data_IF_368271101770
#
_entry.id   IF_368271101770
#
_cell.length_a   1.000
_cell.length_b   1.000
_cell.length_c   1.000
_cell.angle_alpha   90.00
_cell.angle_beta   90.00
_cell.angle_gamma   90.00
#
_symmetry.space_group_name_H-M   'P 1'
#
loop_
_entity.id
_entity.type
_entity.pdbx_description
1 polymer ?
#
# COMPACT_ATOMS: atom_id res chain seq x y z
N UNK A 1 34.50 16.40 13.57
CA UNK A 1 33.84 16.12 11.68
C UNK A 1 33.77 17.15 11.37
N UNK A 2 33.99 17.77 10.41
CA UNK A 2 34.16 19.50 9.52
C UNK A 2 32.24 18.57 9.01
N UNK A 3 32.03 20.29 9.07
CA UNK A 3 30.35 19.90 7.89
C UNK A 3 30.71 19.43 6.91
N UNK A 4 31.82 19.69 5.80
CA UNK A 4 32.58 19.09 4.73
C UNK A 4 32.44 17.53 4.87
N UNK A 5 32.10 17.07 5.61
CA UNK A 5 32.25 15.18 6.33
C UNK A 5 30.79 14.83 6.40
N UNK A 6 30.12 15.64 6.28
CA UNK A 6 28.49 15.02 6.66
C UNK A 6 27.84 14.71 4.80
N UNK A 7 27.22 14.03 5.11
CA UNK A 7 26.55 13.49 3.92
C UNK A 7 26.01 14.66 3.37
N UNK A 8 25.79 14.43 2.13
CA UNK A 8 25.07 15.78 1.09
C UNK A 8 24.11 15.50 1.05
N UNK A 9 22.87 16.51 1.96
CA UNK A 9 21.46 15.55 1.72
C UNK A 9 21.09 15.88 -0.07
N UNK A 10 21.04 14.85 -0.45
CA UNK A 10 20.00 14.60 -1.86
C UNK A 10 18.81 14.89 -2.18
N UNK A 11 18.60 16.31 -2.18
CA UNK A 11 17.42 16.44 -2.79
C UNK A 11 17.01 15.79 -4.18
N UNK A 12 15.91 14.78 -3.75
CA UNK A 12 15.65 14.05 -4.49
C UNK A 12 14.33 14.30 -4.72
N UNK A 13 14.30 14.85 -6.35
CA UNK A 13 13.20 15.60 -7.29
C UNK A 13 12.23 15.04 -6.60
N UNK A 14 10.93 15.80 -6.43
CA UNK A 14 9.88 15.32 -6.67
C UNK A 14 9.07 15.63 -8.17
N UNK A 15 8.47 14.37 -8.69
CA UNK A 15 7.91 14.75 -10.23
C UNK A 15 6.23 15.02 -10.11
N UNK A 16 5.83 15.64 -11.15
CA UNK A 16 4.26 16.09 -11.03
C UNK A 16 3.30 14.76 -11.22
N UNK A 17 2.72 14.24 -10.52
CA UNK A 17 1.74 13.29 -10.93
C UNK A 17 0.77 13.02 -11.91
N UNK A 18 0.17 11.92 -12.30
CA UNK A 18 -1.07 12.61 -13.94
C UNK A 18 -2.66 12.45 -12.36
N UNK A 19 -3.09 13.08 -12.72
CA UNK A 19 -4.41 13.50 -12.38
C UNK A 19 -5.06 12.28 -11.89
N UNK A 20 -6.16 12.25 -10.92
CA UNK A 20 -6.67 11.33 -10.55
C UNK A 20 -7.98 11.01 -11.81
N UNK A 21 -8.09 9.93 -12.86
CA UNK A 21 -8.90 10.37 -13.52
C UNK A 21 -10.32 9.70 -13.02
N UNK A 22 -11.61 10.08 -13.55
CA UNK A 22 -12.92 9.92 -13.38
C UNK A 22 -14.02 9.69 -14.37
N UNK A 23 -14.06 8.58 -14.14
CA UNK A 23 -14.05 7.49 -13.11
C UNK A 23 -12.93 6.49 -12.40
N UNK A 24 -13.00 6.23 -10.97
CA UNK A 24 -11.17 5.23 -11.35
C UNK A 24 -11.87 4.41 -9.85
N UNK A 25 -12.48 3.36 -10.01
CA UNK A 25 -13.40 2.53 -8.88
C UNK A 25 -12.62 1.29 -8.63
N UNK A 26 -11.61 2.09 -7.74
CA UNK A 26 -10.24 0.99 -7.47
C UNK A 26 -11.14 0.34 -6.72
N UNK A 27 -10.29 -1.66 -6.44
CA UNK A 27 -10.19 -2.13 -5.64
C UNK A 27 -8.80 -2.44 -4.78
N UNK A 28 -8.79 -2.30 -3.67
CA UNK A 28 -7.59 -2.34 -2.70
C UNK A 28 -7.51 -3.51 -1.53
N UNK A 29 -6.51 -3.84 -1.83
CA UNK A 29 -6.35 -4.71 -0.14
C UNK A 29 -6.02 -6.13 -0.44
N UNK A 30 -5.66 -6.93 0.70
CA UNK A 30 -4.82 -8.66 0.73
C UNK A 30 -6.23 -9.06 -0.04
N UNK A 31 -5.78 -9.77 -0.64
CA UNK A 31 -7.17 -11.28 -1.48
C UNK A 31 -8.77 -10.24 -1.97
N UNK A 32 -8.70 -8.90 -1.85
CA UNK A 32 -9.79 -8.07 -2.48
C UNK A 32 -9.07 -8.61 -4.08
N UNK A 33 -10.95 -9.03 -4.18
CA UNK A 33 -10.65 -8.68 -6.02
C UNK A 33 -12.50 -8.34 -6.53
N UNK A 34 -12.33 -7.73 -7.29
CA UNK A 34 -13.45 -7.54 -8.48
C UNK A 34 -14.07 -9.00 -8.56
N UNK A 35 -15.01 -9.33 -8.26
CA UNK A 35 -16.17 -10.08 -8.52
C UNK A 35 -16.00 -10.57 -10.14
N UNK A 36 -15.96 -12.35 -10.54
CA UNK A 36 -15.65 -13.01 -11.44
C UNK A 36 -14.30 -12.94 -12.09
N UNK A 37 -13.23 -11.91 -11.43
CA UNK A 37 -11.64 -12.15 -11.84
C UNK A 37 -11.14 -13.04 -11.38
N UNK A 38 -10.66 -14.20 -12.20
CA UNK A 38 -9.90 -15.27 -11.65
C UNK A 38 -8.04 -15.24 -11.93
N UNK A 39 -7.88 -14.98 -10.50
CA UNK A 39 -6.33 -14.78 -10.91
C UNK A 39 -5.63 -16.27 -10.87
N UNK A 40 -4.63 -16.41 -11.65
CA UNK A 40 -3.56 -17.58 -11.66
C UNK A 40 -2.35 -17.28 -10.55
N UNK A 41 -1.73 -17.96 -10.81
CA UNK A 41 -0.02 -18.07 -9.59
C UNK A 41 0.72 -16.89 -10.01
N UNK A 42 0.18 -15.68 -10.14
CA UNK A 42 0.93 -14.84 -10.39
C UNK A 42 0.34 -14.12 -11.94
N UNK A 43 0.85 -12.62 -12.69
CA UNK A 43 0.77 -12.00 -13.47
C UNK A 43 1.47 -12.59 -14.42
N UNK A 44 0.83 -12.69 -15.90
CA UNK A 44 1.44 -13.14 -17.00
C UNK A 44 2.33 -11.65 -17.80
N UNK A 45 3.34 -11.48 -18.15
CA UNK A 45 4.60 -10.57 -18.09
C UNK A 45 4.10 -9.35 -18.11
N UNK A 46 4.05 -9.00 -16.87
CA UNK A 46 3.49 -7.89 -15.55
C UNK A 46 5.45 -6.93 -16.30
N UNK A 47 4.49 -5.47 -16.27
CA UNK A 47 5.25 -4.59 -16.11
C UNK A 47 5.96 -4.33 -14.54
N UNK A 48 7.69 -4.03 -14.13
CA UNK A 48 8.21 -3.69 -13.28
C UNK A 48 7.99 -2.30 -12.63
N UNK A 49 7.24 -2.17 -11.88
CA UNK A 49 7.31 -0.66 -11.25
C UNK A 49 7.98 0.24 -10.39
N UNK A 50 8.69 -0.76 -9.55
CA UNK A 50 9.96 -0.92 -8.59
C UNK A 50 9.78 -1.36 -7.50
N UNK A 51 10.47 -1.19 -6.09
CA UNK A 51 10.69 -2.00 -5.33
C UNK A 51 10.64 -0.69 -4.38
N UNK A 52 9.99 -1.43 -2.82
CA UNK A 52 10.33 -0.68 -1.86
C UNK A 52 10.51 -1.13 -0.79
N UNK A 53 11.64 -0.77 0.59
CA UNK A 53 11.22 -1.69 1.94
C UNK A 53 10.63 -0.46 2.49
N UNK A 54 9.59 -1.88 3.15
CA UNK A 54 8.95 -1.55 4.67
C UNK A 54 9.74 -1.45 5.67
N UNK A 55 9.38 -0.64 7.09
CA UNK A 55 10.98 -1.29 8.30
C UNK A 55 9.44 -0.33 9.13
N UNK A 56 8.79 -1.37 10.40
CA UNK A 56 8.25 -0.93 11.23
C UNK A 56 8.96 -1.05 12.91
N UNK A 57 10.07 -1.87 12.75
CA UNK A 57 10.98 -1.48 13.83
C UNK A 57 12.47 -2.16 13.01
N UNK A 58 13.32 -1.79 13.80
CA UNK A 58 14.83 -2.36 13.40
C UNK A 58 14.84 -3.71 13.13
N UNK A 59 14.01 -4.48 14.36
CA UNK A 59 14.20 -6.21 13.88
C UNK A 59 12.71 -6.58 13.10
N UNK A 60 11.91 -6.06 12.35
CA UNK A 60 10.69 -5.79 11.45
C UNK A 60 10.78 -5.17 10.03
N UNK A 61 10.99 -5.85 9.14
CA UNK A 61 11.34 -5.28 7.75
C UNK A 61 10.21 -5.89 6.84
N UNK A 62 10.00 -5.68 5.47
CA UNK A 62 9.34 -6.29 4.39
C UNK A 62 10.25 -5.86 3.23
N UNK A 63 10.54 -6.58 2.30
CA UNK A 63 11.28 -6.05 0.81
C UNK A 63 9.83 -6.40 -0.37
N UNK A 64 9.01 -5.29 -0.96
CA UNK A 64 7.95 -5.24 -1.93
C UNK A 64 8.36 -4.94 -2.90
N UNK A 65 8.30 -6.07 -4.41
CA UNK A 65 8.18 -5.19 -5.50
C UNK A 65 6.94 -5.50 -6.60
N UNK A 66 6.56 -4.16 -6.74
CA UNK A 66 5.56 -4.28 -7.36
C UNK A 66 5.60 -3.77 -8.62
N UNK A 67 4.49 -4.45 -9.76
CA UNK A 67 4.47 -4.90 -11.05
C UNK A 67 3.09 -4.64 -11.19
N UNK A 68 3.09 -4.03 -12.45
CA UNK A 68 1.36 -3.78 -13.07
C UNK A 68 1.21 -4.55 -14.33
N UNK A 69 0.10 -5.46 -14.35
CA UNK A 69 -0.13 -6.20 -15.50
C UNK A 69 -1.39 -6.03 -15.62
N UNK A 70 -1.27 -5.77 -17.56
CA UNK A 70 -2.64 -5.66 -18.31
C UNK A 70 -3.50 -6.81 -18.78
N UNK A 71 -4.62 -6.94 -17.77
CA UNK A 71 -5.73 -8.06 -17.69
C UNK A 71 -6.39 -7.93 -19.06
N UNK A 72 -7.54 -8.62 -19.05
CA UNK A 72 -8.45 -8.20 -20.24
C UNK A 72 -9.69 -6.86 -19.90
N UNK A 73 -10.13 -7.07 -18.72
CA UNK A 73 -10.90 -6.27 -18.23
C UNK A 73 -10.38 -5.06 -17.18
N UNK A 74 -8.65 -5.70 -16.58
CA UNK A 74 -8.40 -4.93 -15.47
C UNK A 74 -7.25 -4.69 -15.31
N UNK A 75 -6.60 -3.30 -15.54
CA UNK A 75 -5.40 -3.05 -14.71
C UNK A 75 -5.40 -3.70 -13.05
N UNK A 76 -4.34 -4.35 -12.89
CA UNK A 76 -3.72 -5.08 -11.80
C UNK A 76 -2.66 -5.07 -10.95
N UNK A 77 -2.25 -4.53 -10.05
CA UNK A 77 -1.28 -4.02 -9.49
C UNK A 77 -0.98 -5.67 -8.15
N UNK A 78 0.29 -6.32 -8.70
CA UNK A 78 0.79 -7.21 -8.16
C UNK A 78 1.97 -6.43 -7.42
N UNK A 79 1.83 -7.32 -6.02
CA UNK A 79 2.92 -7.84 -5.30
C UNK A 79 3.89 -8.71 -5.52
N UNK A 80 5.21 -8.88 -5.36
CA UNK A 80 5.80 -9.97 -5.03
C UNK A 80 6.53 -9.77 -3.98
N UNK A 81 6.52 -10.41 -2.80
CA UNK A 81 7.60 -10.63 -2.07
C UNK A 81 7.71 -12.14 -0.94
N UNK A 82 8.60 -11.18 -0.57
CA UNK A 82 10.01 -13.10 0.22
C UNK A 82 8.92 -13.30 1.74
N UNK A 83 8.41 -14.46 1.71
CA UNK A 83 8.02 -14.55 2.93
C UNK A 83 8.95 -15.51 4.20
N UNK A 84 9.53 -14.84 4.89
CA UNK A 84 10.78 -15.67 5.99
C UNK A 84 9.94 -16.93 6.51
N UNK A 85 8.54 -17.01 7.14
CA UNK A 85 8.72 -18.22 7.49
C UNK A 85 8.63 -19.30 6.71
N UNK A 86 8.24 -18.98 5.38
CA UNK A 86 8.01 -19.96 4.39
C UNK A 86 9.22 -20.35 3.79
N UNK A 87 10.05 -19.41 3.62
CA UNK A 87 11.62 -19.34 2.45
C UNK A 87 11.27 -19.36 1.09
N UNK A 88 9.96 -18.36 0.68
CA UNK A 88 9.63 -18.43 -0.81
C UNK A 88 8.90 -17.29 -0.74
N UNK A 89 9.41 -16.93 -2.67
CA UNK A 89 8.77 -15.65 -2.71
C UNK A 89 7.22 -15.87 -3.82
N UNK A 90 6.26 -15.47 -2.95
CA UNK A 90 4.88 -15.26 -3.34
C UNK A 90 4.26 -13.62 -4.27
N UNK A 91 3.30 -14.34 -5.63
CA UNK A 91 2.47 -13.30 -5.88
C UNK A 91 1.41 -12.86 -5.37
N UNK A 92 1.01 -12.00 -4.89
CA UNK A 92 -0.32 -11.61 -4.21
C UNK A 92 -1.02 -10.23 -5.37
N UNK A 93 -2.05 -10.15 -5.70
CA UNK A 93 -3.11 -9.62 -6.44
C UNK A 93 -3.72 -8.26 -4.78
N UNK A 94 -2.96 -6.75 -5.13
CA UNK A 94 -2.73 -5.96 -4.33
C UNK A 94 -4.17 -5.06 -4.45
N UNK A 95 -4.60 -4.91 -5.90
CA UNK A 95 -4.89 -3.90 -6.87
C UNK A 95 -5.61 -3.67 -7.90
N UNK A 96 -7.20 -3.35 -8.18
CA UNK A 96 -7.84 -3.25 -9.44
C UNK A 96 -8.40 -2.27 -9.67
N UNK A 97 -8.48 -1.73 -11.14
CA UNK A 97 -9.20 -0.70 -11.35
C UNK A 97 -9.79 -1.28 -13.15
N UNK A 98 -10.94 -1.04 -13.57
CA UNK A 98 -11.80 -1.00 -14.88
C UNK A 98 -10.19 -0.49 -15.80
N UNK A 99 -9.99 -1.17 -17.07
CA UNK A 99 -8.99 -1.28 -18.08
C UNK A 99 -9.32 0.32 -18.56
N UNK A 100 -10.90 0.55 -18.85
CA UNK A 100 -11.34 1.28 -20.28
C UNK A 100 -11.40 2.82 -18.67
N UNK A 101 -10.78 2.61 -17.29
CA UNK A 101 -10.86 4.12 -16.25
C UNK A 101 -9.75 4.24 -16.69
N UNK A 102 -8.66 4.06 -17.02
CA UNK A 102 -7.14 4.64 -16.19
C UNK A 102 -6.45 3.94 -17.71
N UNK A 103 -5.67 5.02 -18.33
CA UNK A 103 -3.97 4.31 -19.09
C UNK A 103 -3.00 3.73 -18.00
N UNK A 104 -2.32 3.03 -18.64
CA UNK A 104 -0.95 2.23 -18.09
C UNK A 104 -0.80 3.05 -17.03
N UNK A 105 -0.39 4.69 -17.08
CA UNK A 105 0.35 5.57 -16.45
C UNK A 105 -0.02 5.58 -14.97
N UNK A 106 -1.38 5.75 -15.50
CA UNK A 106 -2.54 6.50 -14.61
C UNK A 106 -2.64 5.15 -13.43
N UNK A 107 -3.41 4.23 -13.62
CA UNK A 107 -3.05 2.75 -13.49
C UNK A 107 -2.27 2.49 -12.71
N UNK A 108 -0.68 2.74 -12.84
CA UNK A 108 0.43 1.86 -12.04
C UNK A 108 0.41 3.14 -10.81
N UNK A 109 0.45 4.59 -11.02
CA UNK A 109 0.28 5.40 -9.97
C UNK A 109 -0.68 5.54 -9.01
N UNK A 110 -1.82 5.57 -9.85
CA UNK A 110 -3.58 5.21 -8.74
C UNK A 110 -3.48 4.07 -7.77
N UNK A 111 -3.35 3.21 -8.51
CA UNK A 111 -3.28 1.84 -7.73
C UNK A 111 -2.56 1.73 -6.51
N UNK A 112 -1.25 1.87 -7.01
CA UNK A 112 0.09 2.25 -5.71
C UNK A 112 -0.29 2.93 -4.67
N UNK A 113 -0.52 4.22 -5.40
CA UNK A 113 -1.24 5.05 -4.32
C UNK A 113 -2.14 4.69 -2.73
N UNK A 114 -3.35 4.31 -3.50
CA UNK A 114 -4.20 3.59 -3.38
C UNK A 114 -4.04 2.71 -2.15
N UNK A 115 -2.85 1.70 -2.46
CA UNK A 115 -2.40 0.22 -1.61
C UNK A 115 -1.98 0.95 -0.91
N UNK A 116 -0.85 2.07 -0.66
CA UNK A 116 -0.27 2.13 0.06
C UNK A 116 -0.70 3.13 1.38
N UNK A 117 -1.83 3.31 0.98
CA UNK A 117 -3.15 4.23 1.61
C UNK A 117 -3.80 3.42 2.30
N UNK A 118 -3.82 1.73 2.05
CA UNK A 118 -4.56 0.66 2.47
C UNK A 118 -3.27 0.22 3.72
N UNK A 119 -1.86 0.11 3.02
CA UNK A 119 -0.94 -0.70 4.38
C UNK A 119 -1.09 0.79 5.28
N UNK A 120 -0.66 1.73 5.09
CA UNK A 120 -0.78 3.13 6.14
C UNK A 120 -1.66 2.93 7.10
N UNK A 121 -3.17 2.85 6.70
CA UNK A 121 -4.19 2.41 7.57
C UNK A 121 -4.65 1.09 8.31
N UNK A 122 -3.49 0.32 7.86
CA UNK A 122 -3.21 -0.97 8.81
C UNK A 122 -1.87 -1.19 10.31
N UNK A 123 -1.42 0.47 10.19
CA UNK A 123 -0.40 0.51 10.81
C UNK A 123 1.07 0.28 10.74
N UNK A 124 1.39 -0.16 9.22
CA UNK A 124 2.76 -0.19 9.29
C UNK A 124 3.20 1.47 8.78
N UNK A 125 3.80 2.16 9.75
CA UNK A 125 3.92 3.25 9.96
C UNK A 125 5.21 4.37 9.46
N UNK A 126 5.99 3.28 9.10
CA UNK A 126 7.71 3.31 8.26
C UNK A 126 7.43 3.05 6.61
N UNK A 127 7.42 4.10 5.97
CA UNK A 127 7.69 4.13 4.53
C UNK A 127 8.96 3.57 4.76
N UNK A 128 10.14 2.87 4.11
CA UNK A 128 9.50 3.04 2.05
C UNK A 128 10.64 3.16 1.85
N UNK A 129 11.96 2.65 2.28
CA UNK A 129 13.16 3.10 0.88
C UNK A 129 13.70 2.21 0.08
N UNK A 130 13.64 3.23 -1.28
CA UNK A 130 13.13 2.93 -2.71
C UNK A 130 14.32 2.29 -2.95
N UNK A 131 14.12 1.07 -2.92
CA UNK A 131 15.61 -0.06 -3.44
C UNK A 131 15.39 -0.10 -5.04
N UNK A 132 14.89 -0.21 -5.82
CA UNK A 132 15.67 -0.46 -7.06
C UNK A 132 13.99 0.51 -7.64
N UNK A 133 13.83 0.91 -9.18
CA UNK A 133 13.23 1.27 -9.98
C UNK A 133 13.09 1.15 -11.56
N UNK A 134 11.32 0.87 -11.24
CA UNK A 134 11.21 0.50 -13.04
C UNK A 134 10.53 1.21 -13.32
N UNK A 135 9.82 0.80 -14.35
CA UNK A 135 8.55 1.96 -14.99
C UNK A 135 8.27 3.10 -14.23
N UNK A 136 8.05 3.06 -13.28
CA UNK A 136 8.27 4.46 -12.55
C UNK A 136 9.83 4.87 -11.49
N UNK A 137 9.51 6.11 -11.89
CA UNK A 137 11.10 6.99 -11.47
C UNK A 137 11.22 6.94 -10.05
N UNK A 138 12.37 6.74 -9.47
CA UNK A 138 12.17 7.17 -7.95
C UNK A 138 11.27 8.72 -7.57
N UNK A 139 11.55 8.91 -8.52
CA UNK A 139 10.89 10.92 -8.24
C UNK A 139 9.29 10.58 -8.17
N UNK A 140 8.79 9.98 -9.05
CA UNK A 140 7.54 9.82 -9.06
C UNK A 140 6.92 8.47 -7.93
N UNK A 141 7.92 7.26 -7.51
CA UNK A 141 7.73 6.74 -6.64
C UNK A 141 7.52 7.67 -5.13
N UNK A 142 8.77 8.36 -5.09
CA UNK A 142 8.72 9.29 -4.12
C UNK A 142 7.40 10.11 -3.75
N UNK A 143 6.94 11.11 -4.89
CA UNK A 143 5.63 11.79 -4.88
C UNK A 143 4.49 11.22 -4.42
N UNK A 144 4.03 9.59 -4.94
CA UNK A 144 3.46 9.20 -4.63
C UNK A 144 3.63 8.57 -2.70
N UNK A 145 4.77 8.63 -2.48
CA UNK A 145 4.95 8.35 -1.33
C UNK A 145 4.36 9.59 -0.06
N UNK A 146 4.55 11.27 -1.03
CA UNK A 146 4.56 11.99 0.26
C UNK A 146 2.81 12.55 -0.52
N UNK A 147 2.18 12.29 -1.43
CA UNK A 147 0.97 12.21 -1.58
C UNK A 147 0.08 11.27 -0.35
N UNK A 148 0.38 10.53 -0.18
CA UNK A 148 -0.22 9.27 0.95
C UNK A 148 0.23 9.92 2.08
N UNK A 149 1.41 10.54 2.38
CA UNK A 149 1.56 11.14 4.10
C UNK A 149 1.03 12.83 4.04
N UNK A 150 0.62 13.28 2.76
CA UNK A 150 -0.04 14.25 3.09
C UNK A 150 -1.66 14.45 3.37
N UNK A 151 -2.23 13.47 2.99
CA UNK A 151 -3.62 13.40 2.92
C UNK A 151 -4.11 13.40 4.78
N UNK A 152 -3.18 13.06 5.57
CA UNK A 152 -3.69 13.31 6.88
C UNK A 152 -3.85 14.73 7.47
N UNK A 153 -3.24 15.63 7.05
CA UNK A 153 -3.33 17.20 7.62
C UNK A 153 -4.72 18.01 7.34
N UNK A 154 -6.03 16.68 6.19
CA UNK A 154 -7.22 17.37 6.25
C UNK A 154 -7.93 16.28 6.55
N UNK A 155 -8.01 16.09 7.76
CA UNK A 155 -9.34 15.36 8.75
C UNK A 155 -10.18 16.76 8.44
N UNK A 156 -11.81 16.74 8.24
CA UNK A 156 -12.55 17.64 8.64
C UNK A 156 -12.79 17.80 10.15
N UNK A 157 -12.88 18.67 11.11
CA UNK A 157 -12.86 18.91 12.21
C UNK A 157 -14.54 18.65 12.20
N UNK A 158 -15.25 17.57 12.06
CA UNK A 158 -16.71 17.82 11.72
C UNK A 158 -17.63 17.61 13.30
N UNK A 159 -17.89 19.09 13.30
CA UNK A 159 -18.47 19.65 14.46
C UNK A 159 -19.29 18.15 15.34
N UNK A 160 -19.48 18.17 16.11
CA UNK A 160 -20.21 17.18 17.28
C UNK A 160 -21.13 17.81 17.45
N UNK A 161 -22.09 17.86 16.52
CA UNK A 161 -23.95 18.14 16.99
C UNK A 161 -23.91 17.60 17.60
N UNK A 162 -24.86 18.36 18.65
CA UNK A 162 -25.49 17.83 20.11
C UNK A 162 -26.91 16.67 19.52
N UNK A 163 -26.43 15.59 20.08
CA UNK A 163 -28.30 14.36 19.65
C UNK A 163 -27.76 13.38 20.82
N UNK A 164 -28.47 13.46 21.60
CA UNK A 164 -28.56 12.57 22.92
C UNK A 164 -29.13 11.48 22.33
N UNK A 165 -28.65 10.21 22.70
CA UNK A 165 -28.81 8.87 23.22
C UNK A 165 -28.59 8.83 23.87
N UNK A 166 -29.71 7.84 24.37
CA UNK A 166 -30.28 7.66 26.05
C UNK A 166 -29.49 5.92 25.58
N UNK A 167 -28.49 5.59 27.05
CA UNK A 167 -28.33 4.52 26.91
C UNK A 167 -28.46 3.29 27.60
N UNK A 168 -28.97 2.22 27.07
CA UNK A 168 -29.26 0.67 27.82
C UNK A 168 -28.05 -0.30 27.53
N UNK A 169 -28.00 -0.72 28.45
CA UNK A 169 -27.28 -1.97 28.67
C UNK A 169 -27.41 -3.31 28.01
N UNK A 170 -26.25 -4.02 27.66
CA UNK A 170 -26.54 -5.70 27.55
C UNK A 170 -26.17 -5.76 26.55
N UNK A 171 -25.27 -6.29 26.03
CA UNK A 171 -24.62 -7.35 25.11
C UNK A 171 -23.34 -7.72 24.78
N UNK A 172 -22.81 -8.47 25.47
CA UNK A 172 -21.61 -9.04 25.66
C UNK A 172 -20.72 -9.78 24.52
N UNK A 173 -19.81 -8.79 23.91
CA UNK A 173 -18.93 -9.04 22.89
C UNK A 173 -17.55 -10.30 23.42
N UNK A 174 -18.01 -11.25 22.59
CA UNK A 174 -16.89 -12.69 22.61
C UNK A 174 -15.32 -11.80 22.07
N UNK A 175 -14.36 -12.28 22.89
CA UNK A 175 -13.09 -11.86 22.22
C UNK A 175 -12.54 -12.77 20.68
N UNK A 176 -12.00 -11.82 20.33
CA UNK A 176 -11.48 -12.47 18.92
C UNK A 176 -9.98 -13.41 19.19
N UNK A 177 -9.43 -13.97 18.03
CA UNK A 177 -8.40 -15.32 18.92
C UNK A 177 -7.28 -15.07 18.98
N UNK A 178 -6.82 -13.61 19.22
CA UNK A 178 -5.04 -13.58 19.34
C UNK A 178 -4.19 -13.68 21.18
N UNK A 179 -5.81 -13.47 22.10
CA UNK A 179 -5.25 -13.69 23.37
C UNK A 179 -5.19 -14.84 24.05
N UNK A 180 -3.83 -15.56 23.23
CA UNK A 180 -3.26 -16.76 23.96
C UNK A 180 -2.04 -16.93 24.30
N UNK A 181 -1.58 -16.35 25.22
CA UNK A 181 0.04 -16.54 25.69
C UNK A 181 -0.20 -18.14 25.89
N UNK A 182 1.01 -18.79 25.56
CA UNK A 182 1.24 -20.05 25.19
C UNK A 182 1.70 -20.13 27.26
N UNK A 183 1.72 -21.40 27.52
CA UNK A 183 2.16 -21.73 29.16
C UNK A 183 3.38 -21.40 29.19
N UNK A 184 4.03 -20.99 30.24
CA UNK A 184 5.07 -20.92 30.81
C UNK A 184 5.36 -22.34 31.18
N UNK A 185 6.00 -23.43 30.70
CA UNK A 185 6.49 -24.59 31.72
C UNK A 185 7.26 -24.51 32.94
N UNK A 186 7.19 -25.36 33.70
CA UNK A 186 7.82 -25.58 35.08
C UNK A 186 9.06 -26.12 35.00
#
# INVERSE_FOLDING_TARGET
MSPSQLPKQRVVPVADLPGRPEPFDSVVGYGKKPRGVRLRNGPKKPIYLGQVEWAWSSMHERIDAYYLHRGRAHWMLWRRYFDDNEGNWYWDSVGYVPRDQATEREAAVHLLADFWRFEKRKGQERYGWINETGKLSSSVMRSITLQVLVQQRVAPASLASRGNLTVSPGSHMRPFPWDRQPPLSP
#
